data_IF_928516462317
#
_entry.id   IF_928516462317
#
_cell.length_a   1.000
_cell.length_b   1.000
_cell.length_c   1.000
_cell.angle_alpha   90.00
_cell.angle_beta   90.00
_cell.angle_gamma   90.00
#
_symmetry.space_group_name_H-M   'P 1'
#
loop_
_entity.id
_entity.type
_entity.pdbx_description
1 polymer ?
#
# COMPACT_ATOMS: atom_id res chain seq x y z
N UNK A 1 -10.81 -26.10 -4.54
CA UNK A 1 -11.02 -25.22 -5.46
C UNK A 1 -12.59 -25.08 -5.58
N UNK A 2 -13.44 -24.19 -5.03
CA UNK A 2 -14.38 -23.80 -5.34
C UNK A 2 -14.73 -22.53 -6.01
N UNK A 3 -14.52 -22.62 -7.38
CA UNK A 3 -14.49 -21.58 -8.49
C UNK A 3 -16.08 -21.79 -8.98
N UNK A 4 -16.79 -20.91 -8.96
CA UNK A 4 -18.44 -21.34 -9.86
C UNK A 4 -19.45 -21.41 -8.65
N UNK A 5 -19.97 -19.90 -7.80
CA UNK A 5 -20.79 -19.60 -7.22
C UNK A 5 -21.41 -17.85 -8.02
N UNK A 6 -20.44 -17.24 -8.22
CA UNK A 6 -20.67 -15.66 -7.86
C UNK A 6 -21.77 -15.29 -8.91
N UNK A 7 -21.19 -15.75 -10.27
CA UNK A 7 -22.06 -15.73 -11.20
C UNK A 7 -23.40 -16.33 -11.24
N UNK A 8 -23.57 -17.45 -10.80
CA UNK A 8 -25.24 -18.28 -10.72
C UNK A 8 -25.62 -17.15 -9.51
N UNK A 9 -25.00 -16.71 -8.19
CA UNK A 9 -25.94 -15.87 -7.54
C UNK A 9 -25.94 -14.40 -7.91
N UNK A 10 -25.17 -13.73 -8.96
CA UNK A 10 -25.56 -12.58 -9.05
C UNK A 10 -27.03 -12.54 -10.11
N UNK A 11 -26.72 -13.94 -10.93
CA UNK A 11 -27.59 -14.06 -12.41
C UNK A 11 -29.07 -14.09 -11.65
N UNK A 12 -29.45 -15.00 -10.44
CA UNK A 12 -30.49 -15.16 -9.68
C UNK A 12 -30.84 -14.04 -9.04
N UNK A 13 -30.13 -12.85 -8.25
CA UNK A 13 -30.64 -11.98 -7.22
C UNK A 13 -30.35 -10.64 -7.90
N UNK A 14 -29.98 -10.80 -9.30
CA UNK A 14 -29.92 -8.98 -9.56
C UNK A 14 -30.93 -7.98 -8.91
N UNK A 15 -32.04 -8.28 -9.26
CA UNK A 15 -33.38 -7.90 -8.80
C UNK A 15 -33.53 -7.12 -6.90
N UNK A 16 -32.90 -8.40 -6.46
CA UNK A 16 -33.12 -7.84 -5.27
C UNK A 16 -31.87 -7.86 -4.44
N UNK A 17 -30.42 -7.54 -4.86
CA UNK A 17 -29.22 -7.33 -4.12
C UNK A 17 -28.81 -6.62 -5.41
N UNK A 18 -27.85 -5.56 -4.85
CA UNK A 18 -27.06 -4.29 -4.96
C UNK A 18 -25.29 -5.00 -4.89
N UNK A 19 -24.89 -5.21 -5.91
CA UNK A 19 -23.45 -5.07 -5.35
C UNK A 19 -22.72 -3.96 -5.75
N UNK A 20 -22.07 -3.55 -4.15
CA UNK A 20 -21.12 -2.03 -4.26
C UNK A 20 -19.72 -2.86 -4.58
N UNK A 21 -19.58 -4.25 -4.07
CA UNK A 21 -17.81 -4.49 -4.51
C UNK A 21 -17.92 -5.88 -4.99
N UNK A 22 -17.16 -6.26 -5.40
CA UNK A 22 -16.50 -7.94 -6.08
C UNK A 22 -15.41 -7.90 -6.21
N UNK A 23 -14.70 -8.90 -5.39
CA UNK A 23 -13.54 -9.12 -5.20
C UNK A 23 -12.47 -7.57 -4.82
N UNK A 24 -11.02 -7.59 -5.16
CA UNK A 24 -10.43 -6.82 -4.35
C UNK A 24 -9.83 -5.63 -5.37
N UNK A 25 -9.04 -4.78 -5.14
CA UNK A 25 -8.33 -3.73 -6.38
C UNK A 25 -7.48 -4.15 -6.18
N UNK A 26 -6.64 -5.13 -6.90
CA UNK A 26 -4.98 -5.11 -7.64
C UNK A 26 -4.47 -3.98 -7.67
N UNK A 27 -4.68 -3.28 -9.08
CA UNK A 27 -4.09 -2.78 -9.60
C UNK A 27 -4.79 -1.46 -9.86
N UNK A 28 -4.69 -0.24 -10.26
CA UNK A 28 -5.73 1.13 -10.56
C UNK A 28 -4.90 1.65 -12.20
N UNK A 29 -5.81 2.13 -12.92
CA UNK A 29 -4.94 2.80 -14.17
C UNK A 29 -4.51 3.89 -14.19
N UNK A 30 -3.39 4.15 -14.69
CA UNK A 30 -2.77 5.33 -14.79
C UNK A 30 -3.78 6.24 -15.49
N UNK A 31 -4.26 7.50 -15.47
CA UNK A 31 -5.34 8.31 -16.14
C UNK A 31 -4.64 9.30 -16.92
N UNK A 32 -2.85 10.02 -16.32
CA UNK A 32 -2.43 10.15 -17.93
C UNK A 32 -1.66 9.65 -18.39
N UNK A 33 -1.53 10.16 -19.87
CA UNK A 33 -1.36 9.17 -20.92
C UNK A 33 0.31 9.55 -21.38
N UNK A 34 1.08 9.73 -20.25
CA UNK A 34 2.40 10.28 -20.52
C UNK A 34 3.24 9.14 -20.34
N UNK A 35 2.85 8.58 -19.53
CA UNK A 35 3.70 7.03 -18.53
C UNK A 35 3.57 6.01 -19.61
N UNK A 36 4.77 5.24 -19.78
CA UNK A 36 5.09 4.20 -19.81
C UNK A 36 4.09 2.87 -19.41
N UNK A 37 3.93 2.83 -18.24
CA UNK A 37 3.68 2.06 -17.44
C UNK A 37 2.22 2.35 -16.89
N UNK A 38 0.98 1.66 -17.91
CA UNK A 38 -0.34 1.74 -17.84
C UNK A 38 -1.51 1.50 -16.61
N UNK A 39 -0.67 0.77 -15.87
CA UNK A 39 -1.42 0.46 -14.69
C UNK A 39 -0.09 0.90 -13.41
N UNK A 40 -0.85 1.25 -11.71
CA UNK A 40 -0.42 1.16 -10.80
C UNK A 40 -0.83 0.09 -9.74
N UNK A 41 0.27 -0.40 -8.83
CA UNK A 41 -0.62 -1.20 -7.94
C UNK A 41 -1.24 -0.43 -6.88
N UNK A 42 -2.33 -1.16 -6.35
CA UNK A 42 -3.47 -0.72 -5.57
C UNK A 42 -3.02 -1.19 -3.92
N UNK A 43 -3.54 -0.46 -2.76
CA UNK A 43 -3.07 -0.93 -1.41
C UNK A 43 -3.74 -1.86 -1.22
N UNK A 44 -5.15 -2.06 -1.65
CA UNK A 44 -5.78 -3.00 -0.87
C UNK A 44 -5.16 -4.42 -1.19
N UNK A 45 -4.80 -4.28 -2.87
CA UNK A 45 -4.26 -6.05 -3.32
C UNK A 45 -2.75 -6.13 -2.53
N UNK A 46 -1.89 -5.22 -2.81
CA UNK A 46 -0.45 -5.62 -2.29
C UNK A 46 -0.14 -6.37 -1.02
N UNK A 47 -1.15 -6.58 -0.07
CA UNK A 47 -1.11 -8.05 0.56
C UNK A 47 -0.91 -9.38 0.51
N UNK A 48 -1.61 -9.41 -0.38
CA UNK A 48 -2.05 -10.36 -1.64
C UNK A 48 -0.93 -10.60 -2.59
N UNK A 49 -0.70 -9.59 -3.26
CA UNK A 49 0.76 -9.68 -4.62
C UNK A 49 1.83 -9.43 -3.89
N UNK A 50 2.17 -8.97 -2.63
CA UNK A 50 3.44 -9.06 -1.97
C UNK A 50 3.86 -10.75 -2.30
N UNK A 51 3.93 -11.22 -2.05
CA UNK A 51 4.64 -12.95 -2.62
C UNK A 51 5.63 -12.93 -3.78
N UNK A 52 4.29 -12.46 -4.57
CA UNK A 52 4.83 -12.99 -5.84
C UNK A 52 5.36 -11.52 -6.61
N UNK A 53 5.99 -10.64 -6.06
CA UNK A 53 6.76 -9.18 -6.14
C UNK A 53 8.32 -9.49 -6.13
N UNK A 54 9.13 -9.60 -7.26
CA UNK A 54 10.39 -9.97 -7.34
C UNK A 54 11.60 -8.44 -7.44
N UNK A 55 11.13 -7.73 -7.10
CA UNK A 55 11.09 -5.87 -7.55
C UNK A 55 10.44 -4.78 -7.41
N UNK A 56 10.89 -3.95 -7.19
CA UNK A 56 9.94 -2.79 -6.49
C UNK A 56 9.54 -2.89 -5.14
N UNK A 57 10.92 -3.90 -4.43
CA UNK A 57 10.04 -3.92 -3.00
C UNK A 57 10.84 -3.28 -2.03
N UNK A 58 10.95 -2.59 -1.51
CA UNK A 58 12.08 -2.09 -0.37
C UNK A 58 11.56 -2.34 1.14
N UNK A 59 12.95 -3.08 2.06
CA UNK A 59 12.64 -2.50 3.46
C UNK A 59 13.26 -1.09 3.67
N UNK A 60 12.21 -0.48 4.40
CA UNK A 60 13.05 1.02 4.74
C UNK A 60 12.85 0.75 6.71
N UNK A 61 13.71 1.77 6.84
CA UNK A 61 13.54 1.70 8.84
C UNK A 61 12.26 2.29 9.18
N UNK A 62 12.08 2.48 10.18
CA UNK A 62 10.61 2.63 11.23
C UNK A 62 10.32 4.33 11.09
N UNK A 63 11.50 4.85 11.27
CA UNK A 63 11.50 6.72 11.14
C UNK A 63 10.99 6.81 10.15
N UNK A 64 11.66 6.46 8.45
CA UNK A 64 11.00 6.38 7.37
C UNK A 64 9.42 6.25 7.23
N UNK A 65 8.98 5.45 7.21
CA UNK A 65 7.71 4.66 7.49
C UNK A 65 6.77 5.43 8.45
N UNK A 66 6.79 6.21 9.88
CA UNK A 66 6.34 7.09 10.18
C UNK A 66 6.57 8.37 9.51
N UNK A 67 7.39 9.05 9.00
CA UNK A 67 7.06 10.02 8.07
C UNK A 67 6.55 9.73 6.89
N UNK A 68 6.56 8.36 5.96
CA UNK A 68 5.78 8.55 4.66
C UNK A 68 4.06 8.23 5.15
N UNK A 69 3.57 7.61 6.79
CA UNK A 69 2.54 7.59 7.07
C UNK A 69 1.46 8.70 7.75
N UNK A 70 3.01 9.45 8.39
CA UNK A 70 2.13 10.64 8.96
C UNK A 70 1.90 11.75 7.81
N UNK A 71 2.54 11.80 6.83
CA UNK A 71 2.38 13.15 6.23
C UNK A 71 1.14 13.53 5.88
N UNK A 72 0.44 14.37 6.06
CA UNK A 72 -0.04 15.15 4.94
C UNK A 72 -0.32 15.29 3.77
N UNK A 73 1.09 15.42 3.23
CA UNK A 73 1.56 16.03 1.85
C UNK A 73 1.43 14.47 0.97
N UNK A 74 0.83 14.66 -0.07
CA UNK A 74 0.87 13.84 -1.35
C UNK A 74 2.60 13.29 -2.00
N UNK A 75 3.01 14.05 -1.80
CA UNK A 75 4.87 14.03 -1.92
C UNK A 75 5.85 14.33 -1.30
N UNK A 76 6.75 13.34 -1.28
CA UNK A 76 7.64 13.49 -0.21
C UNK A 76 8.68 13.59 -0.77
N UNK A 77 9.72 14.64 -0.51
CA UNK A 77 10.82 14.83 -1.49
C UNK A 77 11.81 13.63 -0.73
N UNK A 78 12.36 12.70 -1.71
CA UNK A 78 13.89 11.41 -1.08
C UNK A 78 14.21 11.83 -0.41
N UNK A 79 14.93 13.36 -0.96
CA UNK A 79 16.11 13.84 0.00
C UNK A 79 16.03 13.97 1.45
N UNK A 80 14.79 13.95 2.23
CA UNK A 80 14.20 13.58 2.97
C UNK A 80 14.18 12.28 3.95
N UNK A 81 14.21 10.99 3.40
CA UNK A 81 14.71 9.98 3.35
C UNK A 81 16.26 9.58 4.27
N UNK A 82 15.85 8.56 4.85
CA UNK A 82 16.98 8.07 4.90
C UNK A 82 17.62 6.98 4.21
N UNK A 83 16.24 6.29 3.83
CA UNK A 83 16.31 5.15 2.12
C UNK A 83 15.88 5.38 1.04
N UNK A 84 16.75 6.71 0.74
CA UNK A 84 16.42 7.54 -0.56
C UNK A 84 17.49 6.74 -1.34
N UNK A 85 18.50 6.15 -1.19
CA UNK A 85 19.30 5.52 -2.26
C UNK A 85 18.81 4.05 -2.28
N UNK A 86 18.07 3.45 -1.63
CA UNK A 86 17.81 2.17 -1.92
C UNK A 86 16.68 2.25 -2.87
N UNK A 87 15.71 3.58 -2.62
CA UNK A 87 14.25 3.83 -3.81
C UNK A 87 15.20 4.26 -4.61
N UNK A 88 16.63 4.87 -5.17
CA UNK A 88 16.75 5.11 -6.16
C UNK A 88 17.33 4.11 -6.79
N UNK A 89 17.95 3.22 -6.47
CA UNK A 89 18.33 1.74 -6.89
C UNK A 89 17.16 1.35 -7.53
N UNK A 90 15.99 1.55 -6.96
CA UNK A 90 14.83 1.10 -7.97
C UNK A 90 14.52 2.09 -9.28
N UNK A 91 13.74 1.17 -10.38
CA UNK A 91 12.77 2.11 -11.08
C UNK A 91 11.44 3.06 -11.25
N UNK A 92 11.72 4.27 -11.64
CA UNK A 92 10.49 5.28 -11.66
C UNK A 92 9.43 4.42 -11.66
N UNK A 93 8.36 4.51 -10.90
CA UNK A 93 6.92 3.29 -10.90
C UNK A 93 6.06 3.19 -9.76
N UNK A 94 5.03 1.90 -9.70
CA UNK A 94 4.84 1.54 -8.25
C UNK A 94 6.16 0.85 -7.57
N UNK A 95 5.94 1.24 -5.93
CA UNK A 95 7.27 0.53 -5.30
C UNK A 95 6.77 0.28 -4.15
N UNK A 96 6.93 -0.82 -3.59
CA UNK A 96 6.81 -1.31 -2.15
C UNK A 96 7.46 -1.29 -1.15
N UNK A 97 7.39 -0.36 0.27
CA UNK A 97 7.82 -0.25 0.81
C UNK A 97 7.34 -0.87 2.43
N UNK A 98 8.33 -1.23 3.12
CA UNK A 98 8.18 -1.88 4.33
C UNK A 98 9.04 -2.71 5.44
N UNK A 99 8.14 -2.20 6.66
CA UNK A 99 9.45 -2.13 7.74
C UNK A 99 9.24 -4.11 8.25
N UNK A 100 7.68 -4.51 8.34
CA UNK A 100 7.15 -5.41 8.04
C UNK A 100 6.81 -5.92 7.17
N UNK A 101 6.64 -7.18 6.61
CA UNK A 101 5.59 -7.81 4.92
C UNK A 101 4.39 -8.10 5.56
N UNK A 102 4.58 -7.70 6.71
CA UNK A 102 2.48 -7.95 7.32
C UNK A 102 1.88 -6.75 6.94
N UNK A 103 2.61 -5.28 6.86
CA UNK A 103 2.35 -4.34 6.37
C UNK A 103 2.89 -3.74 5.40
N UNK A 104 2.80 -3.81 4.44
CA UNK A 104 3.16 -3.44 3.63
C UNK A 104 2.36 -1.98 2.71
N UNK A 105 3.17 -0.92 1.75
CA UNK A 105 2.71 0.73 1.71
C UNK A 105 2.70 0.63 -0.09
N UNK A 106 2.18 0.42 -0.17
CA UNK A 106 2.22 1.04 -1.55
C UNK A 106 2.21 2.34 -1.86
N UNK A 107 3.39 3.21 -2.94
CA UNK A 107 3.82 3.94 -2.74
C UNK A 107 4.41 4.46 -4.66
N UNK A 108 4.59 5.08 -5.13
CA UNK A 108 4.57 5.25 -6.53
C UNK A 108 5.93 6.92 -6.08
N UNK A 109 7.03 6.09 -7.26
CA UNK A 109 8.58 7.14 -7.16
C UNK A 109 8.74 7.34 -8.30
N UNK A 110 9.05 8.72 -8.08
CA UNK A 110 9.92 9.20 -9.58
C UNK A 110 10.86 9.87 -8.91
N UNK A 111 11.85 10.27 -9.94
CA UNK A 111 13.31 10.44 -9.82
C UNK A 111 13.65 11.22 -8.66
N UNK A 112 12.97 12.12 -8.18
CA UNK A 112 13.38 12.78 -7.06
C UNK A 112 11.78 12.72 -6.16
N UNK A 113 11.35 11.75 -6.11
CA UNK A 113 10.20 12.53 -5.13
C UNK A 113 9.43 11.18 -5.02
N UNK A 114 9.03 10.56 -3.61
CA UNK A 114 7.66 9.86 -3.24
C UNK A 114 6.34 10.01 -3.26
N UNK A 115 5.52 9.52 -4.46
CA UNK A 115 4.18 9.93 -4.02
C UNK A 115 3.45 8.76 -3.46
N UNK A 116 2.35 8.99 -2.53
CA UNK A 116 1.65 8.47 -1.31
C UNK A 116 -0.08 8.44 -1.78
N UNK A 117 -0.12 7.10 -2.42
CA UNK A 117 -1.74 6.75 -2.53
C UNK A 117 -2.60 6.30 -1.92
N UNK A 118 -2.28 6.27 -0.57
CA UNK A 118 -3.39 5.93 0.74
C UNK A 118 -4.95 6.55 0.37
N UNK A 119 -6.29 6.06 -0.13
CA UNK A 119 -7.13 6.83 0.15
C UNK A 119 -7.44 7.47 1.43
N UNK A 120 -8.03 8.26 1.91
CA UNK A 120 -8.14 9.52 2.93
C UNK A 120 -8.44 8.70 3.84
N UNK A 121 -9.93 7.38 3.50
CA UNK A 121 -10.65 6.87 4.44
C UNK A 121 -10.00 5.45 4.77
N UNK A 122 -8.59 4.84 4.41
CA UNK A 122 -8.10 3.97 4.74
C UNK A 122 -7.15 4.59 5.47
N UNK A 123 -7.18 5.50 5.30
CA UNK A 123 -5.76 6.45 6.74
C UNK A 123 -6.25 5.92 8.28
N UNK A 124 -7.55 6.41 8.45
CA UNK A 124 -7.50 5.97 9.57
C UNK A 124 -7.84 4.94 10.21
N UNK A 125 -8.24 3.65 10.08
CA UNK A 125 -8.26 2.34 9.92
C UNK A 125 -7.02 1.92 10.08
N UNK A 126 -5.97 2.31 8.93
CA UNK A 126 -4.64 1.35 8.85
C UNK A 126 -3.44 1.78 9.69
N UNK A 127 -3.68 3.89 9.78
CA UNK A 127 -2.39 4.42 10.86
C UNK A 127 -3.18 3.86 11.80
N UNK A 128 -4.70 3.76 12.46
CA UNK A 128 -4.67 3.44 13.89
C UNK A 128 -4.39 2.09 14.35
N UNK A 129 -4.53 1.54 13.08
CA UNK A 129 -3.94 -0.04 13.45
C UNK A 129 -2.40 -0.50 13.52
N UNK A 130 -1.85 0.08 12.74
CA UNK A 130 -0.31 0.27 12.74
C UNK A 130 0.27 0.88 14.00
N UNK A 131 -0.43 2.63 14.47
CA UNK A 131 0.15 2.67 15.26
C UNK A 131 -1.02 2.43 16.54
N UNK A 132 -1.23 1.81 16.70
CA UNK A 132 -2.00 1.14 17.91
C UNK A 132 -1.18 -0.26 17.92
N UNK A 133 -0.68 -0.92 16.86
CA UNK A 133 0.38 -2.19 17.21
C UNK A 133 1.53 -1.08 17.22
N UNK A 134 1.91 -0.39 17.21
CA UNK A 134 3.05 0.25 17.86
C UNK A 134 3.21 1.12 19.01
N UNK A 135 2.07 1.43 19.58
CA UNK A 135 2.36 1.99 20.83
C UNK A 135 1.74 0.71 21.85
N UNK A 136 1.44 -0.70 20.98
CA UNK A 136 1.42 -2.27 21.97
C UNK A 136 2.59 -2.56 22.09
N UNK A 137 3.99 -2.13 21.08
CA UNK A 137 4.72 -2.85 21.13
C UNK A 137 5.91 -1.78 21.90
N UNK A 138 5.71 -0.41 21.54
CA UNK A 138 6.56 0.46 22.72
C UNK A 138 6.25 0.15 24.09
N UNK A 139 4.80 -0.27 24.61
CA UNK A 139 4.34 -0.49 25.69
C UNK A 139 4.81 -1.53 26.73
N UNK A 140 5.37 -2.48 25.84
CA UNK A 140 5.91 -4.18 25.99
C UNK A 140 7.37 -3.74 26.10
N UNK A 141 7.70 -2.96 25.59
CA UNK A 141 9.47 -2.61 25.65
C UNK A 141 9.82 -1.96 27.30
N UNK A 142 9.07 -1.38 27.27
CA UNK A 142 9.60 -0.56 28.78
C UNK A 142 8.72 -1.00 30.12
N UNK A 143 8.15 -2.57 29.81
CA UNK A 143 7.86 -3.33 31.72
C UNK A 143 9.28 -3.74 31.92
N UNK A 144 9.70 -3.55 32.85
CA UNK A 144 10.76 -4.25 33.48
C UNK A 144 10.68 -5.33 33.86
N UNK A 145 11.19 -6.40 33.88
CA UNK A 145 11.26 -7.59 34.48
C UNK A 145 12.57 -7.86 35.57
#
# INVERSE_FOLDING_TARGET
>A
MQSFQLHFFQQRNMTTVSIQNAGMKMFSRNEQKVETTRFRLSQEGIRHLLPYLEKQVVKIGEEDMLKILKTEETMIPLESLNCKDDVRAQSTGSLVLYTDRSDPVCTWVSASSLFVHYSKQLNHLFVLTLLACYESVMRNSYLPI
#
